data_IF_487259918897
#
_entry.id   IF_487259918897
#
_cell.length_a   1.000
_cell.length_b   1.000
_cell.length_c   1.000
_cell.angle_alpha   90.00
_cell.angle_beta   90.00
_cell.angle_gamma   90.00
#
_symmetry.space_group_name_H-M   'P 1'
#
loop_
_entity.id
_entity.type
_entity.pdbx_description
1 polymer ?
#
# COMPACT_ATOMS: atom_id res chain seq x y z
N UNK A 1 -15.53 -29.61 -47.92
CA UNK A 1 -16.08 -28.29 -46.98
C UNK A 1 -15.31 -29.03 -45.82
N UNK A 2 -14.31 -28.72 -45.24
CA UNK A 2 -13.70 -29.29 -44.48
C UNK A 2 -14.39 -28.62 -43.25
N UNK A 3 -15.18 -28.72 -41.95
CA UNK A 3 -15.81 -28.33 -40.84
C UNK A 3 -14.24 -27.39 -39.82
N UNK A 4 -13.91 -26.37 -39.99
CA UNK A 4 -12.80 -25.88 -38.77
C UNK A 4 -13.60 -25.64 -37.48
N UNK A 5 -13.08 -26.77 -36.27
CA UNK A 5 -13.85 -26.52 -35.02
C UNK A 5 -12.82 -25.57 -34.83
N UNK A 6 -13.33 -24.32 -34.18
CA UNK A 6 -12.87 -23.47 -33.33
C UNK A 6 -12.78 -23.52 -31.91
N UNK A 7 -11.86 -24.78 -31.29
CA UNK A 7 -11.84 -25.01 -29.91
C UNK A 7 -12.33 -23.86 -29.25
N UNK A 8 -12.88 -23.32 -28.37
CA UNK A 8 -13.45 -22.47 -27.64
C UNK A 8 -12.34 -22.29 -26.07
N UNK A 9 -11.28 -22.09 -25.61
CA UNK A 9 -10.99 -22.31 -24.11
C UNK A 9 -12.18 -22.55 -22.80
N UNK A 10 -12.16 -23.63 -22.44
CA UNK A 10 -13.28 -23.38 -21.06
C UNK A 10 -13.18 -21.99 -20.05
N UNK A 11 -14.70 -21.55 -19.74
CA UNK A 11 -14.60 -20.57 -19.34
C UNK A 11 -14.00 -20.24 -17.73
N UNK A 12 -14.15 -21.40 -17.55
CA UNK A 12 -12.85 -21.56 -16.15
C UNK A 12 -11.40 -21.75 -16.31
N UNK A 13 -11.09 -22.30 -17.24
CA UNK A 13 -10.22 -21.81 -17.48
C UNK A 13 -9.32 -20.92 -17.89
N UNK A 14 -10.28 -19.53 -18.43
CA UNK A 14 -9.70 -18.15 -19.25
C UNK A 14 -10.18 -17.29 -17.36
N UNK A 15 -11.00 -18.09 -16.66
CA UNK A 15 -11.18 -16.98 -15.68
C UNK A 15 -9.82 -17.32 -14.73
N UNK A 16 -9.17 -18.91 -14.46
CA UNK A 16 -8.06 -18.93 -13.78
C UNK A 16 -6.46 -18.36 -14.80
N UNK A 17 -6.56 -18.32 -16.00
CA UNK A 17 -5.28 -17.64 -17.04
C UNK A 17 -5.48 -15.91 -16.56
N UNK A 18 -6.83 -15.37 -16.11
CA UNK A 18 -6.70 -14.12 -15.99
C UNK A 18 -6.22 -14.11 -14.92
N UNK A 19 -6.96 -14.74 -13.42
CA UNK A 19 -6.37 -14.99 -12.51
C UNK A 19 -5.13 -14.31 -11.98
N UNK A 20 -4.34 -15.60 -13.21
CA UNK A 20 -2.90 -15.86 -12.90
C UNK A 20 -2.35 -14.62 -13.23
N UNK A 21 -2.44 -13.93 -14.02
CA UNK A 21 -2.20 -12.80 -15.31
C UNK A 21 -2.05 -11.60 -14.23
N UNK A 22 -2.94 -11.45 -13.44
CA UNK A 22 -3.76 -10.58 -12.43
C UNK A 22 -2.58 -10.20 -11.09
N UNK A 23 -2.34 -11.68 -10.74
CA UNK A 23 -1.60 -12.30 -9.44
C UNK A 23 0.17 -11.87 -10.10
N UNK A 24 0.41 -12.01 -11.16
CA UNK A 24 1.64 -11.66 -12.17
C UNK A 24 1.87 -10.44 -11.89
N UNK A 25 1.23 -9.21 -12.07
CA UNK A 25 1.14 -7.82 -12.03
C UNK A 25 1.37 -7.48 -10.22
N UNK A 26 1.36 -7.91 -9.61
CA UNK A 26 1.01 -7.93 -8.22
C UNK A 26 2.15 -8.35 -7.15
N UNK A 27 3.07 -7.73 -7.01
CA UNK A 27 4.56 -8.37 -6.26
C UNK A 27 4.29 -7.53 -4.95
N UNK A 28 3.71 -8.60 -3.84
CA UNK A 28 3.37 -8.55 -2.15
C UNK A 28 4.55 -8.78 -1.21
N UNK A 29 5.11 -7.82 -0.47
CA UNK A 29 6.00 -8.09 0.26
C UNK A 29 5.39 -7.99 1.95
N UNK A 30 5.09 -9.03 2.78
CA UNK A 30 4.75 -9.44 3.86
C UNK A 30 3.24 -9.02 3.86
N UNK A 31 1.90 -9.02 2.96
CA UNK A 31 1.27 -8.95 2.99
C UNK A 31 0.38 -9.83 2.90
N UNK A 32 -0.78 -10.23 3.92
CA UNK A 32 -1.69 -11.33 4.18
C UNK A 32 -2.63 -11.73 2.73
N UNK A 33 -2.78 -12.80 2.13
CA UNK A 33 -3.34 -13.34 0.48
C UNK A 33 -4.76 -12.70 0.75
N UNK A 34 -5.28 -12.77 1.89
CA UNK A 34 -7.13 -12.32 1.72
C UNK A 34 -7.00 -10.45 1.37
N UNK A 35 -5.85 -9.98 1.87
CA UNK A 35 -5.45 -8.73 1.27
C UNK A 35 -5.33 -8.72 0.21
N UNK A 36 -4.02 -9.18 -0.09
CA UNK A 36 -3.82 -9.50 -1.79
C UNK A 36 -4.98 -9.56 -2.32
N UNK A 37 -5.53 -10.53 -2.19
CA UNK A 37 -6.99 -11.19 -3.13
C UNK A 37 -8.21 -10.08 -2.79
N UNK A 38 -8.38 -9.24 -1.89
CA UNK A 38 -9.80 -8.34 -1.99
C UNK A 38 -10.05 -7.78 -2.96
N UNK A 39 -11.13 -7.70 -3.56
CA UNK A 39 -12.23 -6.88 -4.41
C UNK A 39 -13.35 -6.04 -4.01
N UNK A 40 -13.42 -5.25 -4.85
CA UNK A 40 -14.40 -4.39 -4.00
C UNK A 40 -15.48 -4.31 -4.12
N UNK A 41 -15.65 -5.70 -4.79
CA UNK A 41 -17.43 -6.66 -4.06
C UNK A 41 -17.41 -7.16 -3.17
N UNK A 42 -16.08 -7.59 -2.72
CA UNK A 42 -15.89 -8.08 -1.71
C UNK A 42 -15.74 -7.10 -0.40
N UNK A 43 -16.28 -6.25 -0.76
CA UNK A 43 -15.87 -4.97 0.50
C UNK A 43 -17.62 -4.21 1.17
N UNK A 44 -18.39 -4.88 2.16
CA UNK A 44 -19.52 -4.67 2.58
C UNK A 44 -19.57 -2.85 2.18
N UNK A 45 -20.47 -2.21 2.19
CA UNK A 45 -20.69 -0.62 1.96
C UNK A 45 -20.75 -0.16 3.42
N UNK A 46 -20.34 0.25 3.61
CA UNK A 46 -20.32 0.79 5.46
C UNK A 46 -20.28 2.61 5.03
N UNK A 47 -21.41 3.77 5.42
CA UNK A 47 -21.48 4.71 5.26
C UNK A 47 -20.04 5.74 6.12
N UNK A 48 -19.72 5.03 7.13
CA UNK A 48 -18.46 5.58 7.01
C UNK A 48 -17.35 5.40 6.52
N UNK A 49 -17.11 4.82 5.74
CA UNK A 49 -15.95 4.44 4.68
C UNK A 49 -16.37 4.51 2.90
N UNK A 50 -17.71 4.15 2.65
CA UNK A 50 -18.34 4.96 1.60
C UNK A 50 -17.55 5.67 0.57
N UNK A 51 -17.43 7.12 1.16
CA UNK A 51 -16.32 8.23 0.42
C UNK A 51 -14.88 7.91 -0.07
N UNK A 52 -14.27 6.92 0.80
CA UNK A 52 -13.09 6.20 0.80
C UNK A 52 -13.30 4.91 -0.59
N UNK A 53 -13.95 4.32 -0.43
CA UNK A 53 -14.13 3.46 -1.48
C UNK A 53 -14.67 4.00 -2.94
N UNK A 54 -15.33 4.89 -2.44
CA UNK A 54 -15.85 5.10 -4.23
C UNK A 54 -14.51 6.52 -4.85
N UNK A 55 -13.83 7.34 -3.90
CA UNK A 55 -12.92 7.92 -4.58
C UNK A 55 -11.55 6.37 -4.71
N UNK A 56 -11.63 5.56 -3.70
CA UNK A 56 -10.83 4.41 -4.41
C UNK A 56 -10.83 3.87 -5.99
N UNK A 57 -12.44 3.46 -6.08
CA UNK A 57 -13.24 2.85 -7.46
C UNK A 57 -12.67 4.16 -8.31
N UNK A 58 -13.26 5.41 -8.54
CA UNK A 58 -12.81 6.62 -9.37
C UNK A 58 -11.14 6.99 -9.70
N UNK A 59 -10.22 6.81 -8.84
CA UNK A 59 -8.96 6.63 -8.72
C UNK A 59 -8.18 5.46 -9.96
N UNK A 60 -9.16 3.96 -9.56
CA UNK A 60 -8.81 2.86 -10.48
C UNK A 60 -9.64 3.20 -12.21
N UNK A 61 -10.90 3.67 -11.81
CA UNK A 61 -11.44 4.43 -13.02
C UNK A 61 -10.74 5.01 -14.23
N UNK A 62 -10.20 5.87 -13.37
CA UNK A 62 -9.67 7.40 -14.20
C UNK A 62 -7.98 6.72 -14.42
N UNK A 63 -7.38 5.84 -13.69
CA UNK A 63 -6.03 5.92 -13.53
C UNK A 63 -5.71 5.61 -15.38
N UNK A 64 -4.54 6.46 -15.44
CA UNK A 64 -3.65 6.75 -16.65
C UNK A 64 -2.41 6.37 -16.50
N UNK A 65 -1.48 5.19 -17.36
CA UNK A 65 0.06 5.15 -16.98
C UNK A 65 0.62 6.92 -16.81
N UNK A 66 1.51 7.11 -16.92
CA UNK A 66 2.47 8.13 -17.19
C UNK A 66 1.74 9.28 -17.01
N UNK A 67 0.17 9.57 -16.78
CA UNK A 67 -0.51 10.73 -16.52
C UNK A 67 -1.30 10.69 -14.67
N UNK A 68 -1.37 9.82 -14.17
CA UNK A 68 -1.79 9.54 -12.80
C UNK A 68 -0.96 10.00 -12.23
N UNK A 69 -0.64 10.64 -11.04
CA UNK A 69 0.21 11.47 -10.23
C UNK A 69 -0.09 11.37 -8.46
N UNK A 70 -1.35 11.54 -8.41
CA UNK A 70 -2.12 11.30 -7.20
C UNK A 70 -2.60 10.13 -6.59
N UNK A 71 -2.12 9.64 -5.99
CA UNK A 71 -2.63 8.69 -4.87
C UNK A 71 -3.63 8.92 -3.62
N UNK A 72 -3.87 7.61 -2.61
CA UNK A 72 -4.88 8.57 -1.22
C UNK A 72 -3.75 7.84 -0.31
N UNK A 73 -4.30 8.56 0.67
CA UNK A 73 -3.71 8.49 2.14
C UNK A 73 -4.69 7.85 3.11
N UNK A 74 -5.01 6.57 3.48
CA UNK A 74 -6.41 5.98 3.55
C UNK A 74 -5.92 6.18 5.40
N UNK A 75 -6.41 7.02 6.15
CA UNK A 75 -6.68 6.60 7.50
C UNK A 75 -7.91 6.37 8.35
N UNK A 76 -7.26 5.94 10.01
CA UNK A 76 -8.20 5.34 10.68
C UNK A 76 -8.33 3.88 11.43
N UNK A 77 -8.88 4.19 12.39
CA UNK A 77 -8.88 3.09 13.49
C UNK A 77 -8.38 1.63 12.93
N UNK A 78 -7.86 0.66 13.69
CA UNK A 78 -7.43 -0.42 13.04
C UNK A 78 -8.72 -1.68 13.00
N UNK A 79 -8.92 -2.26 12.22
CA UNK A 79 -9.42 -2.71 11.51
C UNK A 79 -11.12 -2.49 10.87
N UNK A 80 -10.88 -1.40 10.26
CA UNK A 80 -12.05 -0.27 9.76
C UNK A 80 -12.03 -0.92 8.60
N UNK A 81 -10.70 -1.77 7.49
CA UNK A 81 -10.83 -2.58 6.38
C UNK A 81 -9.59 -1.21 5.45
N UNK A 82 -8.78 -0.57 5.99
CA UNK A 82 -7.62 0.00 5.14
C UNK A 82 -7.47 -0.51 3.99
N UNK A 83 -6.49 -1.41 4.53
CA UNK A 83 -5.92 -2.61 4.08
C UNK A 83 -6.53 -3.18 3.02
N UNK A 84 -7.81 -3.60 3.21
CA UNK A 84 -8.53 -4.75 2.32
C UNK A 84 -9.20 -3.67 1.10
N UNK A 85 -9.13 -1.97 1.25
CA UNK A 85 -9.53 -1.00 0.30
C UNK A 85 -8.43 -1.01 -0.71
N UNK A 86 -7.33 -0.65 0.08
CA UNK A 86 -6.03 -0.93 -1.01
C UNK A 86 -5.85 -2.27 -1.62
N UNK A 87 -6.09 -3.27 -1.16
CA UNK A 87 -5.70 -4.57 -1.81
C UNK A 87 -6.88 -4.74 -3.18
N UNK A 88 -8.36 -4.24 -2.53
CA UNK A 88 -8.94 -4.56 -3.97
C UNK A 88 -8.44 -2.96 -5.12
N UNK A 89 -7.86 -1.91 -4.67
CA UNK A 89 -7.06 -1.55 -5.70
C UNK A 89 -6.21 -1.90 -6.43
N UNK A 90 -5.58 -3.07 -5.48
CA UNK A 90 -4.28 -3.23 -6.53
C UNK A 90 -4.60 -4.55 -7.59
N UNK A 91 -5.97 -4.95 -6.90
CA UNK A 91 -6.12 -6.20 -8.04
C UNK A 91 -7.17 -5.26 -9.13
N UNK A 92 -7.54 -4.25 -9.25
CA UNK A 92 -8.51 -3.76 -9.71
C UNK A 92 -7.29 -3.05 -10.89
N UNK A 93 -6.35 -2.58 -10.64
CA UNK A 93 -5.56 -1.48 -11.49
C UNK A 93 -4.50 -2.89 -12.10
N UNK A 94 -4.16 -4.03 -11.16
CA UNK A 94 -3.35 -5.10 -11.94
C UNK A 94 -4.49 -5.51 -12.67
N UNK A 95 -5.48 -5.83 -12.81
CA UNK A 95 -6.56 -6.34 -14.09
C UNK A 95 -6.72 -5.74 -15.02
N UNK A 96 -6.15 -4.21 -15.27
CA UNK A 96 -6.00 -3.35 -15.99
C UNK A 96 -4.43 -3.81 -16.96
N UNK A 97 -3.62 -4.46 -16.23
CA UNK A 97 -2.20 -4.57 -16.47
C UNK A 97 -1.41 -3.94 -15.91
N UNK A 98 -2.02 -3.17 -14.92
CA UNK A 98 -0.50 -2.15 -14.24
C UNK A 98 -0.03 -3.13 -13.58
N UNK A 99 0.99 -2.42 -13.37
CA UNK A 99 2.42 -3.08 -12.29
C UNK A 99 2.31 -2.40 -10.97
N UNK A 100 1.64 -3.44 -9.52
CA UNK A 100 1.12 -2.85 -8.49
C UNK A 100 2.24 -3.21 -7.61
N UNK A 101 3.42 -2.76 -6.60
CA UNK A 101 3.83 -3.07 -5.45
C UNK A 101 2.94 -2.48 -4.48
N UNK A 102 2.65 -3.75 -3.13
CA UNK A 102 2.15 -3.69 -2.14
C UNK A 102 2.85 -4.18 -0.94
N UNK A 103 3.55 -3.52 0.12
CA UNK A 103 4.20 -3.37 1.31
C UNK A 103 3.64 -3.14 2.69
N UNK A 104 3.59 -3.96 3.09
CA UNK A 104 3.98 -4.05 4.79
C UNK A 104 4.62 -2.91 5.68
N UNK A 105 4.71 -1.67 5.85
CA UNK A 105 5.72 -0.74 6.12
C UNK A 105 6.72 -1.62 7.14
N UNK A 106 6.22 -1.74 8.32
CA UNK A 106 6.96 -2.46 9.65
C UNK A 106 7.50 -3.42 9.27
N UNK A 107 7.34 -4.32 8.87
CA UNK A 107 8.10 -5.39 8.65
C UNK A 107 9.46 -5.60 7.40
N UNK A 108 9.34 -4.50 6.11
CA UNK A 108 9.92 -4.10 5.26
C UNK A 108 11.05 -3.40 5.88
N UNK A 109 11.09 -2.38 6.81
CA UNK A 109 11.42 -1.46 7.56
C UNK A 109 12.03 -2.12 8.55
N UNK A 110 12.11 -3.24 9.38
CA UNK A 110 12.55 -4.21 9.99
C UNK A 110 13.58 -5.09 9.42
N UNK A 111 13.47 -5.42 8.11
CA UNK A 111 14.38 -6.49 7.13
C UNK A 111 15.34 -5.41 6.48
N UNK A 112 14.75 -3.97 6.25
CA UNK A 112 15.55 -2.90 5.65
C UNK A 112 16.61 -2.81 7.09
N UNK A 113 16.57 -3.32 7.93
CA UNK A 113 17.49 -2.13 9.30
C UNK A 113 18.14 -3.98 8.89
N UNK A 114 17.95 -4.89 9.35
CA UNK A 114 18.54 -6.38 9.55
C UNK A 114 19.77 -6.22 8.10
N UNK A 115 19.33 -5.87 7.32
CA UNK A 115 20.46 -5.91 6.29
C UNK A 115 21.53 -4.72 6.40
N UNK A 116 21.82 -4.25 7.24
CA UNK A 116 22.78 -2.61 7.50
C UNK A 116 23.89 -4.25 7.70
N UNK A 117 24.80 -3.70 7.09
CA UNK A 117 26.43 -4.21 7.04
C UNK A 117 26.37 -5.61 6.54
N UNK A 118 25.37 -5.95 5.96
CA UNK A 118 25.26 -7.19 5.16
C UNK A 118 24.91 -6.19 3.38
N UNK A 119 25.84 -5.67 2.65
CA UNK A 119 25.89 -5.31 1.14
C UNK A 119 24.90 -6.33 0.81
N UNK A 120 24.27 -6.85 1.01
CA UNK A 120 23.19 -7.94 -0.08
C UNK A 120 22.50 -6.92 -0.86
N UNK A 121 22.76 -7.35 -2.27
CA UNK A 121 22.14 -7.10 -3.23
C UNK A 121 20.89 -7.12 -3.55
N UNK A 122 20.08 -7.84 -2.48
CA UNK A 122 18.22 -8.05 -2.26
C UNK A 122 17.77 -6.44 -1.65
N UNK A 123 18.70 -5.50 -0.77
CA UNK A 123 17.74 -4.88 -0.50
C UNK A 123 18.34 -3.73 -1.26
N UNK A 124 19.23 -3.66 -2.11
CA UNK A 124 18.99 -1.95 -3.28
C UNK A 124 18.36 -2.60 -4.34
N UNK A 125 17.93 -3.73 -4.53
CA UNK A 125 17.09 -3.92 -5.57
C UNK A 125 16.13 -4.31 -5.51
N UNK A 126 15.14 -4.35 -4.51
CA UNK A 126 13.92 -4.01 -3.77
C UNK A 126 13.61 -2.57 -3.43
N UNK A 127 14.59 -1.72 -2.91
CA UNK A 127 14.67 -0.59 -3.21
C UNK A 127 14.15 0.38 -4.52
N UNK A 128 15.32 -0.29 -5.31
CA UNK A 128 14.96 0.26 -6.27
C UNK A 128 13.68 -0.77 -7.52
N UNK A 129 13.07 -1.22 -7.38
CA UNK A 129 11.63 -1.54 -7.48
C UNK A 129 10.61 -1.13 -7.16
N UNK A 130 10.83 -0.58 -5.77
CA UNK A 130 9.81 0.13 -4.81
C UNK A 130 9.46 1.80 -5.81
N UNK A 131 10.94 1.96 -5.96
CA UNK A 131 11.25 3.37 -6.45
C UNK A 131 10.63 3.42 -7.70
N UNK A 132 10.17 2.39 -8.63
CA UNK A 132 10.07 2.58 -10.35
C UNK A 132 8.68 1.91 -10.83
N UNK A 133 8.64 0.81 -9.83
CA UNK A 133 6.94 0.27 -9.98
C UNK A 133 6.11 1.51 -10.43
N UNK A 134 5.11 1.43 -10.88
CA UNK A 134 3.87 1.93 -11.48
C UNK A 134 3.11 2.93 -10.68
N UNK A 135 2.46 1.45 -9.30
CA UNK A 135 1.92 1.90 -8.40
C UNK A 135 2.35 1.31 -7.18
N UNK A 136 2.95 2.01 -6.32
CA UNK A 136 3.33 1.47 -4.90
C UNK A 136 2.09 1.54 -4.26
N UNK A 137 1.75 0.15 -2.97
CA UNK A 137 0.87 0.67 -1.67
C UNK A 137 1.76 0.35 -0.56
N UNK A 138 2.05 1.41 0.46
CA UNK A 138 2.35 1.43 1.90
C UNK A 138 1.25 1.34 2.55
N UNK A 139 1.38 0.03 3.10
CA UNK A 139 0.75 -0.79 4.33
C UNK A 139 1.16 -0.18 5.45
N UNK A 140 -0.01 0.26 6.47
CA UNK A 140 0.18 0.80 7.99
C UNK A 140 1.23 1.10 8.00
N UNK A 141 1.91 2.54 6.87
CA UNK A 141 2.91 3.50 7.54
C UNK A 141 2.48 4.62 9.05
N UNK A 142 3.40 4.43 9.54
CA UNK A 142 3.15 4.89 10.52
C UNK A 142 3.14 3.89 12.06
N UNK A 143 3.22 2.58 11.98
CA UNK A 143 3.61 1.08 12.82
C UNK A 143 4.89 1.16 12.57
N UNK A 144 5.72 1.38 12.20
CA UNK A 144 7.06 0.88 12.08
C UNK A 144 7.88 1.02 13.22
N UNK A 145 9.19 0.61 13.27
CA UNK A 145 9.96 1.19 14.27
C UNK A 145 10.55 2.05 13.90
N UNK A 146 10.45 3.32 13.52
CA UNK A 146 11.50 4.20 12.36
C UNK A 146 12.13 4.73 13.45
N UNK A 147 13.49 4.45 12.76
CA UNK A 147 14.59 5.33 12.91
C UNK A 147 15.40 6.23 12.04
N UNK A 148 16.68 7.19 12.76
CA UNK A 148 17.17 8.33 11.26
C UNK A 148 17.69 8.06 9.79
N UNK A 149 18.16 6.35 10.47
CA UNK A 149 18.69 6.08 9.16
C UNK A 149 17.53 5.44 8.16
N UNK A 150 16.25 4.30 8.71
CA UNK A 150 15.01 3.98 7.91
C UNK A 150 14.32 4.97 7.61
N UNK A 151 14.07 6.23 8.36
CA UNK A 151 13.30 7.53 7.76
C UNK A 151 14.39 7.81 6.36
N UNK A 152 15.48 8.40 6.79
CA UNK A 152 16.46 9.00 5.69
C UNK A 152 16.85 8.72 4.91
N UNK A 153 17.39 7.19 4.69
CA UNK A 153 17.80 6.40 3.90
C UNK A 153 16.97 5.30 3.01
N UNK A 154 15.60 5.27 3.51
CA UNK A 154 14.81 3.81 2.96
C UNK A 154 13.85 4.65 2.34
N UNK A 155 12.92 5.54 3.46
CA UNK A 155 11.87 6.20 3.28
C UNK A 155 11.36 7.36 1.87
N UNK A 156 12.09 8.44 2.47
CA UNK A 156 12.97 9.24 1.72
C UNK A 156 13.14 9.14 0.73
N UNK A 157 14.37 8.37 0.04
CA UNK A 157 14.36 7.95 -1.27
C UNK A 157 13.22 7.51 -2.08
N UNK A 158 12.16 6.45 -1.58
CA UNK A 158 11.37 5.62 -1.86
C UNK A 158 10.46 7.08 -2.49
N UNK A 159 9.60 7.66 -1.72
CA UNK A 159 8.66 9.08 -1.82
C UNK A 159 9.39 9.79 -2.87
N UNK A 160 11.17 10.29 -2.90
CA UNK A 160 11.66 11.38 -3.80
C UNK A 160 11.77 11.02 -5.19
N UNK A 161 11.80 9.43 -4.93
CA UNK A 161 12.01 9.33 -6.74
C UNK A 161 10.30 8.95 -7.20
N UNK A 162 8.76 8.97 -6.25
CA UNK A 162 7.67 8.72 -7.03
C UNK A 162 7.05 10.00 -6.77
N UNK A 163 7.77 11.18 -6.50
CA UNK A 163 6.69 12.38 -6.30
C UNK A 163 6.93 13.15 -7.80
N UNK A 164 5.58 13.25 -7.99
CA UNK A 164 5.24 14.00 -9.42
C UNK A 164 5.39 12.70 -10.50
N UNK A 165 5.93 11.80 -10.36
CA UNK A 165 5.68 11.36 -11.36
C UNK A 165 5.30 9.21 -11.59
N UNK A 166 4.72 9.19 -10.10
CA UNK A 166 4.10 7.91 -9.98
C UNK A 166 3.31 7.50 -8.93
N UNK A 167 2.19 6.88 -9.18
CA UNK A 167 1.33 6.73 -8.31
C UNK A 167 1.52 5.99 -6.75
N UNK A 168 1.46 6.52 -5.46
CA UNK A 168 1.66 6.15 -4.34
C UNK A 168 0.85 6.18 -3.64
N UNK A 169 0.14 4.94 -2.74
CA UNK A 169 -1.04 4.89 -2.37
C UNK A 169 -0.82 4.50 -0.58
N UNK A 170 -1.35 4.55 0.39
CA UNK A 170 -0.99 4.93 1.86
C UNK A 170 -2.04 4.30 2.77
N UNK A 171 -1.56 3.35 3.36
CA UNK A 171 -2.94 3.09 4.65
C UNK A 171 -2.61 3.43 5.82
N UNK A 172 -2.74 4.09 6.67
CA UNK A 172 -2.35 4.17 8.29
C UNK A 172 -3.46 4.27 9.55
N UNK A 173 -2.82 4.10 10.76
CA UNK A 173 -3.79 4.37 11.58
C UNK A 173 -3.67 5.62 12.21
N UNK A 174 -2.94 6.45 11.52
CA UNK A 174 -2.27 7.75 12.04
C UNK A 174 -3.28 8.97 11.06
N UNK A 175 -3.51 10.16 11.63
CA UNK A 175 -3.91 11.37 10.64
C UNK A 175 -2.48 12.08 10.17
N UNK A 176 -2.57 12.36 8.80
CA UNK A 176 -1.50 13.78 8.58
C UNK A 176 -0.66 14.09 9.72
N UNK A 177 -0.68 14.90 10.45
CA UNK A 177 -0.58 15.70 11.79
C UNK A 177 0.15 14.28 12.55
N UNK A 178 -0.48 13.64 13.10
CA UNK A 178 0.36 12.40 13.83
C UNK A 178 1.76 11.44 13.07
N UNK A 179 1.19 11.34 11.51
CA UNK A 179 2.33 10.99 11.00
C UNK A 179 3.71 11.90 11.06
N UNK A 180 3.65 13.04 11.10
CA UNK A 180 4.25 14.18 11.45
C UNK A 180 4.99 14.18 12.48
N UNK A 181 4.54 13.95 13.50
CA UNK A 181 4.90 13.36 14.86
C UNK A 181 5.80 12.23 15.26
N UNK A 182 5.02 11.39 14.49
CA UNK A 182 5.93 9.77 14.63
C UNK A 182 6.99 9.98 13.82
N UNK A 183 6.83 10.69 12.57
CA UNK A 183 8.33 10.81 11.44
C UNK A 183 9.67 11.92 12.17
N UNK A 184 8.99 12.44 13.38
CA UNK A 184 9.83 13.88 14.15
C UNK A 184 10.52 12.86 15.37
N UNK A 185 9.46 11.70 15.82
CA UNK A 185 10.21 11.48 17.43
C UNK A 185 11.00 9.61 17.02
N UNK A 186 11.81 10.04 16.08
CA UNK A 186 12.18 8.56 15.63
C UNK A 186 13.22 8.12 17.01
N UNK A 187 13.19 6.49 16.55
CA UNK A 187 13.85 6.07 18.12
C UNK A 187 15.29 6.42 19.13
N UNK A 188 16.09 6.87 17.90
CA UNK A 188 17.25 6.92 18.13
C UNK A 188 17.30 8.70 18.04
N UNK A 189 16.42 9.74 18.25
CA UNK A 189 16.51 10.67 17.60
C UNK A 189 17.79 11.79 18.69
N UNK A 190 17.97 11.42 20.11
CA UNK A 190 18.64 12.08 20.79
C UNK A 190 20.08 11.79 20.46
N UNK A 191 20.20 10.55 19.86
CA UNK A 191 21.79 10.33 19.58
C UNK A 191 22.48 10.52 18.10
N UNK A 192 21.24 11.24 17.18
CA UNK A 192 21.92 11.77 15.93
C UNK A 192 21.58 12.76 15.87
N UNK A 193 20.37 14.10 15.78
CA UNK A 193 20.69 15.02 15.53
C UNK A 193 19.68 15.85 16.60
N UNK A 194 20.29 17.27 16.30
CA UNK A 194 19.34 18.20 17.34
C UNK A 194 17.55 18.15 16.91
N UNK A 195 16.61 18.35 17.89
CA UNK A 195 15.13 18.36 17.33
C UNK A 195 14.90 19.15 16.25
N UNK A 196 15.45 20.08 15.62
CA UNK A 196 14.89 21.28 14.52
C UNK A 196 15.64 20.44 13.32
N UNK A 197 16.45 19.72 13.24
CA UNK A 197 17.00 18.78 12.31
C UNK A 197 15.94 18.05 12.10
N UNK A 198 15.51 16.68 13.20
CA UNK A 198 14.16 15.78 13.01
C UNK A 198 13.18 16.72 12.50
N UNK A 199 12.88 17.60 12.72
CA UNK A 199 10.97 18.76 12.03
C UNK A 199 11.70 18.75 10.85
N UNK A 200 12.88 19.31 10.53
CA UNK A 200 12.96 19.48 9.02
C UNK A 200 12.71 18.15 8.15
N UNK A 201 13.36 16.70 8.70
CA UNK A 201 13.43 16.28 7.76
C UNK A 201 11.87 15.39 7.64
N UNK A 202 11.20 15.49 8.76
CA UNK A 202 10.37 15.05 8.92
C UNK A 202 9.07 15.23 7.90
N UNK A 203 9.26 17.30 7.88
CA UNK A 203 8.74 18.17 6.87
C UNK A 203 9.12 17.64 5.43
N UNK A 204 10.38 17.32 5.37
CA UNK A 204 10.55 16.96 3.24
C UNK A 204 9.74 15.77 3.31
N UNK A 205 9.80 14.35 3.80
CA UNK A 205 9.15 13.31 3.99
C UNK A 205 7.53 14.11 3.52
N UNK A 206 6.69 14.72 4.41
CA UNK A 206 5.47 14.69 4.14
C UNK A 206 5.12 16.29 2.55
N UNK A 207 5.89 16.60 2.33
CA UNK A 207 6.62 17.73 1.54
C UNK A 207 5.91 16.30 0.28
N UNK A 208 6.24 14.62 0.38
CA UNK A 208 6.57 14.05 -1.13
C UNK A 208 5.14 13.18 -0.53
N UNK A 209 4.12 13.34 0.35
CA UNK A 209 3.26 12.76 0.77
C UNK A 209 2.25 13.22 0.28
N UNK A 210 1.75 14.61 0.95
CA UNK A 210 0.30 14.89 1.53
C UNK A 210 -0.22 16.00 -0.18
N UNK A 211 0.69 16.40 -0.84
CA UNK A 211 0.38 17.00 -1.76
C UNK A 211 0.20 16.08 -3.07
N UNK A 212 0.57 14.74 -3.19
CA UNK A 212 0.26 13.71 -3.94
C UNK A 212 -0.34 12.24 -3.27
N UNK A 213 -1.29 13.22 -2.73
CA UNK A 213 -1.98 11.52 -1.82
C UNK A 213 -3.44 12.63 -1.37
N UNK A 214 -4.58 12.16 -2.02
CA UNK A 214 -5.88 12.39 -1.35
C UNK A 214 -5.79 12.13 0.35
N UNK A 215 -6.30 12.61 1.08
CA UNK A 215 -6.43 12.20 2.49
C UNK A 215 -7.88 11.82 2.82
N UNK A 216 -8.10 11.06 2.87
CA UNK A 216 -9.28 9.69 3.06
C UNK A 216 -9.80 9.03 4.28
N UNK A 217 -10.93 9.59 5.25
CA UNK A 217 -10.66 9.00 6.48
C UNK A 217 -12.12 7.91 5.90
N UNK A 218 -11.19 6.69 6.66
CA UNK A 218 -12.23 5.03 6.70
C UNK A 218 -12.39 4.64 8.36
N UNK A 219 -13.22 5.19 8.45
CA UNK A 219 -14.00 4.40 9.57
C UNK A 219 -14.82 3.51 9.50
N UNK A 220 -16.26 2.87 10.22
CA UNK A 220 -16.70 2.05 10.71
C UNK A 220 -16.37 1.00 12.25
N UNK A 221 -16.96 -0.07 12.30
CA UNK A 221 -16.56 -0.62 13.19
C UNK A 221 -15.74 -1.75 12.80
N UNK A 222 -14.49 -2.50 13.99
CA UNK A 222 -13.74 -3.47 13.91
C UNK A 222 -14.13 -4.85 13.48
N UNK A 223 -14.08 -4.68 11.95
CA UNK A 223 -14.47 -6.37 11.64
C UNK A 223 -13.53 -7.19 11.71
N UNK A 224 -12.20 -7.12 12.25
CA UNK A 224 -11.19 -8.52 12.85
C UNK A 224 -12.07 -9.08 13.93
N UNK A 225 -12.68 -8.29 15.14
CA UNK A 225 -12.86 -8.31 16.07
C UNK A 225 -14.45 -9.27 15.85
N UNK A 226 -15.32 -9.13 14.78
CA UNK A 226 -16.68 -9.65 14.88
C UNK A 226 -16.17 -10.75 14.12
N UNK A 227 -15.12 -11.05 13.67
CA UNK A 227 -14.98 -12.56 12.50
C UNK A 227 -14.70 -13.54 14.02
N UNK A 228 -13.52 -12.85 14.76
CA UNK A 228 -13.36 -13.42 15.75
C UNK A 228 -14.57 -13.95 16.45
N UNK A 229 -15.56 -13.00 16.68
CA UNK A 229 -16.97 -13.38 17.25
C UNK A 229 -17.60 -14.73 16.78
N UNK A 230 -17.83 -14.76 15.55
CA UNK A 230 -18.05 -15.76 14.94
C UNK A 230 -17.71 -16.91 14.17
N UNK A 231 -16.71 -17.12 14.66
CA UNK A 231 -16.17 -18.36 14.59
C UNK A 231 -15.52 -19.38 16.11
N UNK A 232 -15.86 -18.63 17.00
CA UNK A 232 -15.78 -19.11 18.69
C UNK A 232 -17.09 -19.61 18.86
N UNK A 233 -17.94 -19.89 17.52
CA UNK A 233 -19.51 -20.36 18.45
C UNK A 233 -19.73 -22.10 17.94
N UNK A 234 -18.56 -22.81 17.16
CA UNK A 234 -19.15 -24.00 17.13
C UNK A 234 -17.46 -25.25 17.61
N UNK A 235 -18.01 -25.60 18.97
CA UNK A 235 -17.81 -26.82 19.79
C UNK A 235 -18.98 -27.79 19.54
#
# INVERSE_FOLDING_TARGET
MGLIYRLQKCPLLLSHEKQQRVMGKIKSHFIPDHIVNATFEGIDLDPHRSAAIIKAMDLCENFEVGKSKKGLYLYGQMGVGKSLISGAIAQELASQGVDVAMVYVPDFMSEAKDAIGSKTETVLSKLEALQNVTVLILDDIGAEYLTTWTRDEILGPILQRRMERLVTIYTSNLTIKELRQHLINVKDAAKTMDQRQHEKKAERILERIEPFAEVLHVGGRNRRRDNSRNTGGKL
#
